data_IF_421698613349
#
_entry.id   IF_421698613349
#
_cell.length_a   1.000
_cell.length_b   1.000
_cell.length_c   1.000
_cell.angle_alpha   90.00
_cell.angle_beta   90.00
_cell.angle_gamma   90.00
#
_symmetry.space_group_name_H-M   'P 1'
#
loop_
_entity.id
_entity.type
_entity.pdbx_description
1 polymer ?
#
# COMPACT_ATOMS: atom_id res chain seq x y z
N UNK A 1 4.79 -11.93 29.53
CA UNK A 1 4.59 -10.80 28.05
C UNK A 1 4.05 -9.86 29.53
N UNK A 2 5.00 -8.63 29.23
CA UNK A 2 4.49 -7.72 30.19
C UNK A 2 2.83 -7.23 29.99
N UNK A 3 2.23 -6.97 30.91
CA UNK A 3 1.03 -6.81 30.29
C UNK A 3 0.68 -4.87 29.91
N UNK A 4 1.94 -4.36 30.57
CA UNK A 4 2.21 -3.05 30.69
C UNK A 4 2.86 -2.82 28.79
N UNK A 5 2.97 -3.84 28.34
CA UNK A 5 3.87 -3.31 27.20
C UNK A 5 2.46 -3.75 26.05
N UNK A 6 1.84 -4.59 26.60
CA UNK A 6 0.86 -4.44 25.72
C UNK A 6 -0.69 -3.41 24.95
N UNK A 7 -0.60 -2.98 26.41
CA UNK A 7 -1.60 -2.02 26.88
C UNK A 7 -0.84 -0.84 26.40
N UNK A 8 0.47 -0.87 26.47
CA UNK A 8 0.67 1.12 25.70
C UNK A 8 0.81 0.55 24.43
N UNK A 9 1.27 -0.72 23.70
CA UNK A 9 1.06 -0.90 22.16
C UNK A 9 -0.52 -0.11 21.91
N UNK A 10 -1.63 -0.91 22.34
CA UNK A 10 -2.71 -1.13 22.60
C UNK A 10 -3.33 0.76 22.10
N UNK A 11 -3.03 1.40 23.10
CA UNK A 11 -3.20 3.11 23.26
C UNK A 11 -2.46 4.11 22.79
N UNK A 12 -1.53 3.30 22.02
CA UNK A 12 -0.92 4.82 21.53
C UNK A 12 -1.73 4.12 19.58
N UNK A 13 -1.70 2.99 19.46
CA UNK A 13 -2.12 2.81 18.24
C UNK A 13 -3.53 3.35 18.01
N UNK A 14 -3.76 3.33 18.84
CA UNK A 14 -5.67 3.92 18.52
C UNK A 14 -5.53 5.09 18.87
N UNK A 15 -4.46 5.85 19.16
CA UNK A 15 -4.16 7.56 18.88
C UNK A 15 -3.34 7.98 17.82
N UNK A 16 -2.82 7.26 17.22
CA UNK A 16 -1.86 7.50 15.76
C UNK A 16 -2.64 7.27 15.01
N UNK A 17 -3.19 5.89 14.50
CA UNK A 17 -3.82 5.60 13.51
C UNK A 17 -5.06 7.20 12.69
N UNK A 18 -5.83 7.55 13.73
CA UNK A 18 -6.42 8.29 13.05
C UNK A 18 -6.21 9.43 12.75
N UNK A 19 -5.17 9.67 13.10
CA UNK A 19 -4.07 10.64 13.06
C UNK A 19 -3.30 10.36 11.35
N UNK A 20 -2.62 9.24 11.09
CA UNK A 20 -2.32 8.94 9.87
C UNK A 20 -3.77 8.87 8.80
N UNK A 21 -4.61 8.18 9.33
CA UNK A 21 -5.86 8.40 8.15
C UNK A 21 -6.02 9.72 7.41
N UNK A 22 -6.05 10.42 8.16
CA UNK A 22 -6.18 12.41 7.56
C UNK A 22 -5.06 12.59 7.01
N UNK A 23 -3.82 12.05 6.66
CA UNK A 23 -2.34 11.74 5.81
C UNK A 23 -2.51 11.59 4.52
N UNK A 24 -3.48 10.57 4.71
CA UNK A 24 -3.29 9.71 3.55
C UNK A 24 -3.68 10.42 2.50
N UNK A 25 -4.62 10.85 2.19
CA UNK A 25 -4.86 11.71 0.93
C UNK A 25 -4.33 12.52 0.71
N UNK A 26 -3.29 13.58 1.18
CA UNK A 26 -2.39 14.34 1.18
C UNK A 26 -0.97 13.53 0.46
N UNK A 27 -1.04 12.46 0.85
CA UNK A 27 0.31 11.45 0.26
C UNK A 27 0.03 10.76 -0.80
N UNK A 28 -1.39 9.90 -1.16
CA UNK A 28 -1.68 10.02 -2.37
C UNK A 28 -1.87 10.87 -3.48
N UNK A 29 -2.32 12.30 -3.25
CA UNK A 29 -2.13 13.74 -4.26
C UNK A 29 -0.82 13.43 -4.43
N UNK A 30 0.24 12.98 -3.47
CA UNK A 30 1.27 13.14 -4.69
C UNK A 30 1.98 12.55 -5.25
N UNK A 31 1.92 11.37 -4.70
CA UNK A 31 1.84 10.32 -6.02
C UNK A 31 1.09 10.31 -7.28
N UNK A 32 -0.12 10.73 -7.35
CA UNK A 32 -0.92 10.87 -8.18
C UNK A 32 -0.48 12.23 -8.92
N UNK A 33 -0.16 13.01 -8.70
CA UNK A 33 0.39 14.72 -9.30
C UNK A 33 1.79 14.08 -9.55
N UNK A 34 2.60 13.21 -9.00
CA UNK A 34 3.72 12.81 -9.66
C UNK A 34 3.96 12.01 -10.71
N UNK A 35 2.96 10.94 -10.67
CA UNK A 35 2.97 9.85 -12.05
C UNK A 35 1.76 10.76 -13.41
N UNK A 36 1.16 11.36 -12.92
CA UNK A 36 0.34 13.13 -13.82
C UNK A 36 -0.65 11.76 -14.83
N UNK A 37 0.02 12.15 -16.16
CA UNK A 37 -0.58 11.15 -17.60
C UNK A 37 0.49 10.16 -18.09
N UNK A 38 1.49 9.66 -17.11
CA UNK A 38 2.75 8.75 -17.55
C UNK A 38 1.72 6.91 -17.14
N UNK A 39 2.29 5.79 -18.10
CA UNK A 39 1.87 5.03 -17.71
C UNK A 39 2.55 4.19 -16.30
N UNK A 40 4.05 4.84 -15.92
CA UNK A 40 4.86 4.27 -15.36
C UNK A 40 5.55 5.47 -14.66
N UNK A 41 6.00 5.30 -13.53
CA UNK A 41 6.72 6.66 -12.45
C UNK A 41 7.84 6.49 -13.06
N UNK A 42 8.61 6.39 -13.88
CA UNK A 42 9.84 6.50 -14.57
C UNK A 42 9.37 7.31 -16.08
N UNK A 43 8.39 7.16 -16.60
CA UNK A 43 7.88 7.14 -17.82
C UNK A 43 7.21 6.40 -18.59
N UNK A 44 7.60 6.21 -19.97
CA UNK A 44 6.37 5.26 -20.72
C UNK A 44 7.37 3.72 -20.79
N UNK A 45 8.16 3.50 -20.16
CA UNK A 45 8.40 2.10 -19.86
C UNK A 45 8.89 2.06 -17.99
N UNK A 46 8.16 0.37 -18.30
CA UNK A 46 8.20 -0.31 -16.89
C UNK A 46 9.49 -0.27 -16.60
N UNK A 47 9.57 0.13 -14.70
CA UNK A 47 10.99 0.50 -14.16
C UNK A 47 11.34 -0.36 -13.07
N UNK A 48 12.24 -0.78 -12.12
CA UNK A 48 11.82 -1.41 -10.53
C UNK A 48 11.23 -0.29 -9.76
N UNK A 49 11.10 0.74 -10.33
CA UNK A 49 10.83 2.27 -9.47
C UNK A 49 9.23 1.70 -9.21
N UNK A 50 8.63 1.31 -10.19
CA UNK A 50 7.23 0.81 -10.28
C UNK A 50 6.61 -0.17 -9.19
N UNK A 51 7.73 -1.51 -8.90
CA UNK A 51 7.08 -2.45 -8.12
C UNK A 51 7.28 -1.41 -6.59
N UNK A 52 8.37 -0.66 -6.63
CA UNK A 52 8.21 -0.39 -4.89
C UNK A 52 6.94 0.69 -5.00
N UNK A 53 7.01 1.30 -5.74
CA UNK A 53 5.44 2.35 -5.68
C UNK A 53 3.74 1.29 -6.10
N UNK A 54 4.14 0.32 -6.43
CA UNK A 54 2.89 -0.78 -6.62
C UNK A 54 3.18 -1.33 -4.76
N UNK A 55 4.16 -1.36 -4.35
CA UNK A 55 4.12 -2.23 -2.68
C UNK A 55 3.70 -1.23 -2.01
N UNK A 56 3.86 0.18 -1.82
CA UNK A 56 3.22 1.22 -0.93
C UNK A 56 1.80 0.88 -1.01
N UNK A 57 1.78 1.98 -2.36
CA UNK A 57 0.02 1.82 -2.55
C UNK A 57 -0.92 0.85 -2.02
N UNK A 58 -0.36 -0.39 -2.67
CA UNK A 58 -0.62 -1.48 -1.82
C UNK A 58 -1.03 -2.10 -0.43
N UNK A 59 -0.06 -1.91 0.39
CA UNK A 59 0.26 -1.61 1.62
C UNK A 59 -1.57 -0.77 2.09
N UNK A 60 -1.35 0.77 1.52
CA UNK A 60 -1.84 1.71 1.84
C UNK A 60 -3.40 1.47 1.56
N UNK A 61 -3.29 0.70 0.79
CA UNK A 61 -4.89 0.19 -0.09
C UNK A 61 -5.70 -1.00 0.68
N UNK A 62 -4.20 -1.82 1.31
CA UNK A 62 -5.29 -2.78 2.68
C UNK A 62 -5.35 -2.34 4.01
N UNK A 63 -4.73 -0.68 4.28
CA UNK A 63 -4.73 -0.44 5.16
C UNK A 63 -6.53 0.71 5.26
N UNK A 64 -6.38 1.44 4.10
CA UNK A 64 -7.56 1.91 4.69
C UNK A 64 -8.24 1.85 2.35
N UNK A 65 -8.93 0.90 2.43
CA UNK A 65 -9.25 0.51 0.97
C UNK A 65 -9.96 1.80 0.21
N UNK A 66 -10.66 2.70 0.45
CA UNK A 66 -11.50 4.08 -0.50
C UNK A 66 -10.19 4.79 -0.51
N UNK A 67 -8.65 4.97 -0.09
CA UNK A 67 -8.00 5.77 -0.27
C UNK A 67 -7.17 6.59 -1.58
N UNK A 68 -7.82 5.46 -2.68
CA UNK A 68 -7.69 5.50 -4.11
C UNK A 68 -8.52 5.68 -4.37
N UNK A 69 -9.60 6.28 -4.28
CA UNK A 69 -10.25 6.27 -4.88
C UNK A 69 -10.71 7.49 -5.98
N UNK A 70 -10.53 8.96 -5.34
CA UNK A 70 -10.07 9.77 -5.19
C UNK A 70 -8.60 10.20 -6.51
N UNK A 71 -8.54 9.34 -6.98
CA UNK A 71 -7.22 9.21 -7.47
C UNK A 71 -7.58 8.38 -9.12
N UNK A 72 -8.58 8.32 -10.30
CA UNK A 72 -8.32 7.50 -11.15
C UNK A 72 -7.11 7.03 -11.94
N UNK A 73 -5.92 7.94 -11.63
CA UNK A 73 -4.29 7.25 -12.31
C UNK A 73 -3.70 6.82 -11.44
N UNK A 74 -3.69 6.58 -10.14
CA UNK A 74 -3.04 5.34 -9.31
C UNK A 74 -4.14 4.02 -9.61
N UNK A 75 -5.05 4.29 -9.23
CA UNK A 75 -6.24 2.85 -9.55
C UNK A 75 -5.88 2.44 -10.96
N UNK A 76 -5.21 3.19 -12.17
CA UNK A 76 -5.06 2.57 -13.09
C UNK A 76 -3.76 2.02 -13.41
N UNK A 77 -3.09 2.85 -13.02
CA UNK A 77 -1.63 2.32 -12.64
C UNK A 77 -1.49 0.67 -11.75
N UNK A 78 -2.26 0.42 -10.53
CA UNK A 78 -2.39 -0.56 -9.74
C UNK A 78 -3.08 -1.50 -10.83
N UNK A 79 -4.21 -1.30 -11.39
CA UNK A 79 -4.92 -2.17 -12.75
C UNK A 79 -4.23 -2.75 -13.92
N UNK A 80 -2.73 -1.73 -13.96
CA UNK A 80 -1.79 -1.99 -14.90
C UNK A 80 -0.83 -2.78 -14.84
N UNK A 81 -0.70 -2.37 -13.89
CA UNK A 81 0.50 -3.52 -12.73
C UNK A 81 0.49 -4.78 -12.29
N UNK A 82 -0.54 -4.74 -11.98
CA UNK A 82 -1.41 -6.42 -11.93
C UNK A 82 -2.08 -7.18 -13.05
N UNK A 83 -2.05 -6.25 -14.35
CA UNK A 83 -2.35 -6.87 -15.13
C UNK A 83 -1.18 -7.20 -16.11
N UNK A 84 0.15 -6.98 -15.39
CA UNK A 84 1.34 -7.45 -16.35
C UNK A 84 1.55 -8.97 -16.47
N UNK A 85 1.60 -9.91 -17.10
CA UNK A 85 1.66 -11.16 -17.75
C UNK A 85 1.74 -12.37 -16.47
N UNK A 86 3.27 -11.61 -16.41
CA UNK A 86 3.95 -12.21 -15.21
C UNK A 86 3.66 -12.21 -14.05
N UNK A 87 3.37 -10.32 -13.65
CA UNK A 87 2.85 -10.28 -12.40
C UNK A 87 1.07 -11.17 -12.01
N UNK A 88 0.00 -11.06 -12.90
CA UNK A 88 -0.97 -11.57 -13.46
C UNK A 88 -0.73 -13.13 -12.60
N UNK A 89 0.30 -13.79 -13.72
CA UNK A 89 0.60 -15.39 -13.29
C UNK A 89 1.18 -15.42 -11.82
N UNK A 90 2.60 -14.03 -11.35
CA UNK A 90 2.77 -15.14 -9.96
C UNK A 90 1.91 -14.71 -8.81
N UNK A 91 0.75 -13.78 -9.29
CA UNK A 91 -0.24 -13.53 -8.10
C UNK A 91 -1.31 -14.38 -7.90
N UNK A 92 -1.91 -15.45 -9.14
CA UNK A 92 -2.37 -16.33 -9.15
C UNK A 92 -1.79 -17.60 -8.40
N UNK A 93 -0.48 -17.76 -8.25
CA UNK A 93 -0.02 -18.76 -7.67
C UNK A 93 0.44 -19.25 -6.46
N UNK A 94 1.07 -19.99 -5.75
CA UNK A 94 1.41 -20.37 -4.85
C UNK A 94 2.29 -19.75 -3.84
N UNK A 95 2.80 -19.50 -4.34
CA UNK A 95 4.27 -18.53 -4.06
C UNK A 95 3.57 -17.15 -3.75
N UNK A 96 2.60 -16.59 -4.35
CA UNK A 96 2.54 -14.97 -3.86
C UNK A 96 1.88 -14.99 -2.97
N UNK A 97 2.23 -14.21 -1.87
CA UNK A 97 2.12 -13.61 -0.44
C UNK A 97 1.51 -12.15 -0.30
N UNK A 98 0.51 -12.49 -0.17
CA UNK A 98 -0.12 -10.44 -0.13
C UNK A 98 -0.38 -10.34 1.43
N UNK A 99 -0.12 -11.49 2.58
CA UNK A 99 -0.07 -11.12 4.06
C UNK A 99 0.43 -12.52 4.66
N UNK A 100 0.95 -12.50 5.74
CA UNK A 100 0.75 -10.81 6.89
C UNK A 100 2.00 -9.42 6.24
N UNK A 101 1.55 -8.65 6.42
CA UNK A 101 2.11 -7.47 6.00
C UNK A 101 3.43 -7.04 6.66
N UNK A 102 3.07 -7.34 7.93
CA UNK A 102 4.28 -6.94 8.85
C UNK A 102 4.58 -8.19 9.79
N UNK A 103 5.40 -8.20 10.49
CA UNK A 103 5.84 -9.73 11.43
C UNK A 103 4.68 -9.28 12.87
N UNK A 104 4.99 -10.56 13.01
CA UNK A 104 3.69 -10.65 14.70
C UNK A 104 4.26 -9.62 15.46
N UNK A 105 4.94 -9.16 15.49
CA UNK A 105 5.41 -7.95 16.56
C UNK A 105 4.80 -6.29 16.50
N UNK A 106 3.94 -6.66 14.92
CA UNK A 106 3.10 -5.21 14.98
C UNK A 106 2.10 -5.40 15.46
N UNK A 107 1.49 -4.23 15.80
CA UNK A 107 -0.01 -3.58 15.50
C UNK A 107 -0.99 -4.23 15.29
N UNK A 108 -0.60 -3.96 13.77
CA UNK A 108 -1.55 -4.01 12.43
C UNK A 108 -0.60 -5.02 11.73
N UNK A 109 -1.49 -5.92 10.56
CA UNK A 109 -0.94 -6.76 9.02
C UNK A 109 -0.13 -7.42 9.75
N UNK A 110 -0.06 -8.03 11.44
CA UNK A 110 0.65 -8.96 11.59
C UNK A 110 -0.03 -10.25 11.46
N UNK A 111 -0.96 -10.54 10.67
CA UNK A 111 -1.91 -11.52 10.05
C UNK A 111 -2.27 -11.50 8.68
#
# INVERSE_FOLDING_TARGET
>A
TDSNYEEKKYTMGDKLKPQYLTEIPGKMKLYSEFLGRRPWFAGDKLTFVDFLVYDVLDVHRIFEPTCLDAFPNLKDFISRFEGLKKISAYMKSSRFLPRPVYSKMAVWGNK
#
